data_IF_071661936249
#
_entry.id   IF_071661936249
#
_cell.length_a   1.000
_cell.length_b   1.000
_cell.length_c   1.000
_cell.angle_alpha   90.00
_cell.angle_beta   90.00
_cell.angle_gamma   90.00
#
_symmetry.space_group_name_H-M   'P 1'
#
loop_
_entity.id
_entity.type
_entity.pdbx_description
1 polymer ?
#
# COMPACT_ATOMS: atom_id res chain seq x y z
N UNK A 1 -17.86 40.36 3.66
CA UNK A 1 -17.12 39.08 3.57
C UNK A 1 -16.71 37.97 4.90
N UNK A 2 -16.84 38.44 6.22
CA UNK A 2 -16.64 37.63 7.43
C UNK A 2 -18.00 36.82 7.39
N UNK A 3 -19.88 37.42 7.17
CA UNK A 3 -20.56 36.56 7.11
C UNK A 3 -20.86 35.59 6.57
N UNK A 4 -19.93 35.56 5.20
CA UNK A 4 -20.01 34.43 4.10
C UNK A 4 -19.35 33.77 4.45
N UNK A 5 -18.44 33.68 4.81
CA UNK A 5 -16.87 32.83 5.12
C UNK A 5 -17.77 31.93 6.24
N UNK A 6 -18.32 32.60 7.43
CA UNK A 6 -18.71 31.75 8.76
C UNK A 6 -20.09 30.71 8.00
N UNK A 7 -20.69 31.30 7.14
CA UNK A 7 -21.73 30.29 6.78
C UNK A 7 -21.06 29.18 6.20
N UNK A 8 -19.74 28.84 5.16
CA UNK A 8 -19.02 28.41 4.67
C UNK A 8 -18.90 27.22 5.35
N UNK A 9 -17.66 27.60 6.48
CA UNK A 9 -17.28 26.97 7.34
C UNK A 9 -18.27 26.20 8.38
N UNK A 10 -19.66 26.87 8.56
CA UNK A 10 -20.80 25.89 9.71
C UNK A 10 -21.35 24.89 8.73
N UNK A 11 -21.61 25.09 7.37
CA UNK A 11 -21.75 24.35 6.39
C UNK A 11 -21.18 23.28 6.64
N UNK A 12 -20.10 23.29 6.29
CA UNK A 12 -18.71 22.53 6.18
C UNK A 12 -18.50 21.27 7.06
N UNK A 13 -18.31 21.78 8.36
CA UNK A 13 -18.61 21.28 9.50
C UNK A 13 -19.46 20.43 10.00
N UNK A 14 -20.83 20.57 9.74
CA UNK A 14 -22.24 20.05 8.89
C UNK A 14 -21.90 18.61 8.18
N UNK A 15 -22.00 18.90 7.44
CA UNK A 15 -21.40 18.37 6.43
C UNK A 15 -20.65 16.85 6.71
N UNK A 16 -19.63 17.80 7.51
CA UNK A 16 -18.31 16.10 7.67
C UNK A 16 -19.09 15.73 9.41
N UNK A 17 -19.54 16.30 9.52
CA UNK A 17 -20.24 15.98 11.29
C UNK A 17 -21.01 14.72 10.39
N UNK A 18 -21.79 14.42 9.45
CA UNK A 18 -22.50 13.29 8.65
C UNK A 18 -22.10 12.80 7.86
N UNK A 19 -20.76 12.41 7.97
CA UNK A 19 -19.74 11.26 7.22
C UNK A 19 -18.82 11.08 7.78
N UNK A 20 -19.00 9.80 8.84
CA UNK A 20 -17.89 9.38 9.50
C UNK A 20 -16.62 9.31 8.56
N UNK A 21 -16.62 8.98 7.52
CA UNK A 21 -15.56 8.31 6.52
C UNK A 21 -14.78 9.46 5.69
N UNK A 22 -15.15 10.93 6.49
CA UNK A 22 -15.06 12.12 5.67
C UNK A 22 -15.09 12.29 4.33
N UNK A 23 -14.72 13.12 3.59
CA UNK A 23 -15.12 13.66 2.47
C UNK A 23 -14.28 14.78 1.70
N UNK A 24 -13.92 14.69 0.67
CA UNK A 24 -13.28 14.84 -0.57
C UNK A 24 -13.20 16.03 -0.59
N UNK A 25 -12.29 17.02 -0.84
CA UNK A 25 -12.03 18.39 -1.21
C UNK A 25 -13.32 19.11 -2.24
N UNK A 26 -12.99 18.03 -3.37
CA UNK A 26 -13.68 18.52 -4.24
C UNK A 26 -15.34 18.19 -3.86
N UNK A 27 -15.71 17.26 -3.20
CA UNK A 27 -17.15 16.79 -2.95
C UNK A 27 -17.44 17.71 -2.22
N UNK A 28 -16.68 18.66 -0.93
CA UNK A 28 -16.84 19.15 -0.28
C UNK A 28 -17.49 20.30 -0.84
N UNK A 29 -16.48 20.78 -1.59
CA UNK A 29 -16.78 22.24 -2.38
C UNK A 29 -18.48 21.98 -3.09
N UNK A 30 -18.03 21.09 -3.98
CA UNK A 30 -19.36 21.01 -4.68
C UNK A 30 -20.42 21.05 -3.69
N UNK A 31 -20.84 20.54 -2.61
CA UNK A 31 -21.94 20.20 -1.50
C UNK A 31 -21.87 21.36 -1.45
N UNK A 32 -21.13 22.11 -1.32
CA UNK A 32 -21.48 23.93 -0.25
C UNK A 32 -21.69 24.64 -1.36
N UNK A 33 -21.66 24.67 -2.78
CA UNK A 33 -21.59 25.61 -3.62
C UNK A 33 -23.20 25.25 -4.40
N UNK A 34 -23.80 24.13 -3.97
CA UNK A 34 -25.13 23.32 -4.12
C UNK A 34 -26.23 24.42 -3.01
N UNK A 35 -25.65 23.77 -1.71
CA UNK A 35 -26.63 25.05 -1.02
C UNK A 35 -26.40 26.49 -1.43
N UNK A 36 -25.24 26.92 -1.21
CA UNK A 36 -25.17 28.54 -1.22
C UNK A 36 -24.43 29.26 -2.71
N UNK A 37 -25.81 28.72 -3.96
CA UNK A 37 -24.95 29.25 -5.41
C UNK A 37 -25.37 30.68 -5.07
N UNK A 38 -25.35 32.21 -4.11
CA UNK A 38 -25.28 33.48 -4.72
C UNK A 38 -23.62 33.42 -4.25
N UNK A 39 -22.94 32.62 -3.19
CA UNK A 39 -21.50 32.45 -2.95
C UNK A 39 -19.92 32.87 -4.07
N UNK A 40 -19.71 32.75 -4.57
CA UNK A 40 -18.44 32.88 -5.64
C UNK A 40 -17.72 31.70 -5.06
N UNK A 41 -17.68 31.01 -6.23
CA UNK A 41 -17.19 28.94 -5.50
C UNK A 41 -15.74 29.30 -5.63
N UNK A 42 -14.97 30.40 -5.76
CA UNK A 42 -13.69 30.95 -5.43
C UNK A 42 -13.83 31.39 -3.98
N UNK A 43 -14.67 31.64 -3.60
CA UNK A 43 -14.85 32.00 -2.45
C UNK A 43 -14.22 30.86 -1.47
N UNK A 44 -15.54 29.87 -1.79
CA UNK A 44 -16.09 28.42 -1.05
C UNK A 44 -14.44 28.21 -0.89
N UNK A 45 -13.67 27.61 -2.45
CA UNK A 45 -12.58 26.81 -2.87
C UNK A 45 -11.46 27.43 -1.42
N UNK A 46 -11.38 28.57 -1.28
CA UNK A 46 -10.56 29.38 0.05
C UNK A 46 -10.82 29.37 1.22
N UNK A 47 -11.62 29.03 1.46
CA UNK A 47 -13.05 29.07 2.61
C UNK A 47 -12.12 27.28 2.84
N UNK A 48 -12.44 26.51 1.99
CA UNK A 48 -12.38 25.41 2.58
C UNK A 48 -11.25 24.84 2.15
N UNK A 49 -10.14 25.33 1.34
CA UNK A 49 -8.78 24.91 1.60
C UNK A 49 -8.37 24.89 3.37
N UNK A 50 -8.62 26.01 3.57
CA UNK A 50 -7.83 26.29 4.74
C UNK A 50 -8.62 26.27 5.98
N UNK A 51 -9.53 25.18 6.15
CA UNK A 51 -10.62 24.79 6.82
C UNK A 51 -10.30 24.21 8.16
N UNK A 52 -9.34 22.94 7.72
CA UNK A 52 -8.19 21.85 8.99
C UNK A 52 -7.23 23.15 9.64
N UNK A 53 -6.78 23.97 9.13
CA UNK A 53 -5.40 24.58 9.76
C UNK A 53 -6.48 25.86 10.39
N UNK A 54 -7.73 26.58 10.08
CA UNK A 54 -8.71 27.33 10.93
C UNK A 54 -9.65 26.56 11.88
N UNK A 55 -10.14 25.37 11.87
CA UNK A 55 -10.75 24.41 12.86
C UNK A 55 -9.92 23.53 13.30
N UNK A 56 -8.47 23.67 13.85
CA UNK A 56 -7.65 22.34 14.22
C UNK A 56 -8.63 21.27 15.31
N UNK A 57 -9.17 21.94 15.81
CA UNK A 57 -10.19 21.46 16.72
C UNK A 57 -11.67 20.52 16.45
N UNK A 58 -11.89 20.77 15.37
CA UNK A 58 -13.33 20.50 14.44
C UNK A 58 -12.96 19.60 13.25
N UNK A 59 -11.75 19.66 12.69
CA UNK A 59 -11.59 19.24 11.43
C UNK A 59 -9.73 18.61 11.39
N UNK A 60 -10.07 17.66 10.56
CA UNK A 60 -8.25 17.32 10.30
C UNK A 60 -8.24 16.79 9.11
N UNK A 61 -7.32 16.72 8.26
CA UNK A 61 -6.88 15.96 7.19
C UNK A 61 -6.20 14.67 7.24
N UNK A 62 -6.83 13.73 7.48
CA UNK A 62 -6.67 11.78 7.40
C UNK A 62 -5.30 11.70 6.27
N UNK A 63 -5.72 12.17 5.21
CA UNK A 63 -5.08 11.97 4.24
C UNK A 63 -4.58 13.21 3.03
N UNK A 64 -4.43 12.86 2.09
CA UNK A 64 -4.66 14.81 0.92
C UNK A 64 -5.70 14.71 0.40
N UNK A 65 -6.32 15.77 0.77
CA UNK A 65 -7.37 16.33 0.12
C UNK A 65 -8.71 15.91 0.79
N UNK A 66 -8.80 14.45 1.78
CA UNK A 66 -9.65 14.11 2.89
C UNK A 66 -10.04 15.05 3.68
N UNK A 67 -11.19 15.44 4.14
CA UNK A 67 -11.54 16.35 5.20
C UNK A 67 -12.23 15.39 6.35
N UNK A 68 -12.44 15.19 7.40
CA UNK A 68 -12.95 15.09 8.59
C UNK A 68 -12.99 15.03 10.06
N UNK A 69 -14.63 15.45 10.40
CA UNK A 69 -14.77 15.94 11.98
C UNK A 69 -13.75 15.01 12.96
N UNK A 70 -13.23 16.13 13.66
CA UNK A 70 -12.29 15.20 14.99
C UNK A 70 -13.32 14.23 15.68
N UNK A 71 -14.45 14.34 15.64
CA UNK A 71 -15.37 13.32 16.75
C UNK A 71 -15.47 11.99 16.13
N UNK A 72 -14.80 11.45 14.80
CA UNK A 72 -14.36 10.40 14.05
C UNK A 72 -13.05 9.89 14.80
N UNK A 73 -11.90 10.55 14.72
CA UNK A 73 -10.30 10.60 15.16
C UNK A 73 -10.46 9.23 16.19
N UNK A 74 -11.22 9.31 17.57
CA UNK A 74 -11.42 8.20 18.62
C UNK A 74 -11.70 6.86 18.06
N UNK A 75 -12.80 7.13 17.04
CA UNK A 75 -13.31 5.60 16.20
C UNK A 75 -12.74 5.01 15.57
N UNK A 76 -11.53 5.81 14.86
CA UNK A 76 -10.19 5.16 14.53
C UNK A 76 -9.27 4.24 15.47
N UNK A 77 -8.90 4.77 16.35
CA UNK A 77 -8.63 3.97 17.57
C UNK A 77 -9.04 2.80 18.00
N UNK A 78 -10.30 3.17 17.87
CA UNK A 78 -11.27 2.40 18.77
C UNK A 78 -11.78 1.11 18.06
N UNK A 79 -11.60 1.55 16.88
CA UNK A 79 -11.99 -0.03 15.55
C UNK A 79 -11.03 -1.08 15.34
N UNK A 80 -9.66 0.13 15.63
CA UNK A 80 -8.35 -0.86 16.15
C UNK A 80 -8.41 -1.92 17.16
N UNK A 81 -9.00 -1.13 18.26
CA UNK A 81 -9.55 -1.97 19.75
C UNK A 81 -10.00 -3.38 19.75
N UNK A 82 -11.18 -3.36 19.09
CA UNK A 82 -12.50 -4.22 19.16
C UNK A 82 -12.49 -5.37 18.42
N UNK A 83 -11.62 -5.20 18.27
CA UNK A 83 -11.51 -6.70 17.88
C UNK A 83 -11.08 -7.63 18.84
N UNK A 84 -11.54 -8.43 19.85
CA UNK A 84 -12.16 -9.65 20.46
C UNK A 84 -13.07 -10.61 20.45
N UNK A 85 -12.89 -11.80 20.56
CA UNK A 85 -12.23 -12.80 20.42
C UNK A 85 -12.97 -14.31 20.12
N UNK A 86 -12.73 -14.42 18.42
CA UNK A 86 -13.57 -15.96 18.56
C UNK A 86 -12.11 -16.00 18.31
N UNK A 87 -11.64 -17.23 18.88
CA UNK A 87 -10.67 -18.33 18.65
C UNK A 87 -10.06 -18.09 17.03
N UNK A 88 -9.63 -17.14 16.91
CA UNK A 88 -9.26 -17.45 15.11
C UNK A 88 -7.75 -17.75 15.10
N UNK A 89 -7.48 -19.02 14.69
CA UNK A 89 -6.16 -19.65 14.01
C UNK A 89 -6.01 -18.44 13.49
N UNK A 90 -4.29 -17.89 14.64
CA UNK A 90 -3.44 -16.39 14.01
C UNK A 90 -3.42 -16.89 12.82
N UNK A 91 -3.84 -16.18 11.84
CA UNK A 91 -3.40 -15.89 10.40
C UNK A 91 -1.96 -15.26 10.44
N UNK A 92 -0.74 -16.08 9.97
CA UNK A 92 0.58 -15.77 10.00
C UNK A 92 1.13 -14.99 8.58
N UNK A 93 2.07 -14.05 8.60
CA UNK A 93 2.60 -13.87 7.30
C UNK A 93 2.95 -15.01 6.66
N UNK A 94 3.56 -16.18 6.81
CA UNK A 94 4.22 -17.26 5.91
C UNK A 94 3.41 -18.06 5.34
N UNK A 95 1.58 -18.08 5.62
CA UNK A 95 0.40 -18.33 5.15
C UNK A 95 0.19 -17.85 3.80
N UNK A 96 0.80 -16.48 3.41
CA UNK A 96 0.41 -16.22 2.38
C UNK A 96 1.64 -15.72 1.44
N UNK A 97 2.90 -16.60 2.34
CA UNK A 97 3.89 -17.03 1.06
C UNK A 97 3.84 -17.47 0.02
N UNK A 98 3.99 -18.82 0.15
CA UNK A 98 3.06 -19.87 -0.66
C UNK A 98 2.08 -19.12 -2.17
N UNK A 99 0.85 -18.68 -1.91
CA UNK A 99 -0.50 -18.11 -2.31
C UNK A 99 -0.15 -16.57 -3.44
N UNK A 100 1.29 -15.81 -2.60
CA UNK A 100 1.78 -14.78 -3.13
C UNK A 100 2.87 -15.68 -4.71
N UNK A 101 3.63 -16.59 -4.16
CA UNK A 101 4.34 -16.71 -5.00
C UNK A 101 3.41 -17.85 -6.55
N UNK A 102 2.77 -18.43 -6.59
CA UNK A 102 1.90 -19.15 -7.11
C UNK A 102 0.69 -18.02 -8.11
N UNK A 103 0.43 -17.16 -7.34
CA UNK A 103 -0.06 -15.50 -7.96
C UNK A 103 1.11 -15.19 -9.07
N UNK A 104 2.42 -14.75 -8.60
CA UNK A 104 3.70 -14.09 -9.34
C UNK A 104 3.69 -15.24 -10.22
N UNK A 105 3.19 -16.71 -10.56
CA UNK A 105 3.59 -17.62 -11.55
C UNK A 105 2.67 -18.06 -12.61
N UNK A 106 1.03 -17.95 -11.98
CA UNK A 106 -0.13 -18.16 -12.78
C UNK A 106 -0.85 -17.18 -13.33
N UNK A 107 -1.13 -16.37 -12.01
CA UNK A 107 -1.97 -15.18 -12.83
C UNK A 107 -1.11 -13.79 -13.22
N UNK A 108 0.14 -13.18 -12.45
CA UNK A 108 0.43 -12.10 -13.02
C UNK A 108 1.66 -12.71 -14.36
N UNK A 109 1.95 -13.63 -14.31
CA UNK A 109 3.12 -14.15 -15.29
C UNK A 109 4.45 -13.86 -15.35
N UNK A 110 4.95 -13.14 -13.91
CA UNK A 110 5.82 -12.09 -13.39
C UNK A 110 7.24 -13.15 -13.80
N UNK A 111 6.79 -14.08 -13.37
CA UNK A 111 7.90 -15.13 -12.75
C UNK A 111 7.25 -16.48 -13.89
N UNK A 112 8.78 -17.12 -14.12
CA UNK A 112 8.27 -18.53 -14.76
C UNK A 112 8.53 -19.27 -13.39
N UNK A 113 8.88 -19.37 -12.28
CA UNK A 113 9.16 -20.23 -11.21
C UNK A 113 9.19 -19.21 -10.18
N UNK A 114 8.99 -19.58 -8.72
CA UNK A 114 9.15 -18.80 -7.85
C UNK A 114 9.10 -19.52 -6.42
N UNK A 115 9.63 -19.20 -5.41
CA UNK A 115 9.01 -19.71 -3.91
C UNK A 115 8.91 -19.43 -2.70
N UNK A 116 8.45 -19.60 -1.77
CA UNK A 116 8.33 -19.02 -0.65
C UNK A 116 10.03 -19.46 0.21
N UNK A 117 10.30 -17.90 0.58
CA UNK A 117 11.53 -18.19 1.56
C UNK A 117 11.68 -17.71 3.03
N UNK A 118 11.64 -16.24 3.28
CA UNK A 118 10.81 -15.92 4.45
C UNK A 118 12.12 -16.20 5.68
N UNK A 119 12.46 -16.11 6.95
CA UNK A 119 13.43 -16.39 8.02
C UNK A 119 14.45 -15.63 7.34
N UNK A 120 15.90 -16.53 8.02
CA UNK A 120 16.94 -16.07 7.48
C UNK A 120 17.70 -16.58 6.58
N UNK A 121 16.97 -17.08 5.70
CA UNK A 121 17.80 -18.11 4.89
C UNK A 121 18.90 -17.36 4.17
N UNK A 122 18.82 -15.65 3.39
CA UNK A 122 20.39 -15.31 3.39
C UNK A 122 21.10 -15.13 4.28
N UNK A 123 21.11 -15.48 5.97
CA UNK A 123 21.89 -15.06 6.49
C UNK A 123 23.05 -13.80 6.54
N UNK A 124 21.82 -12.81 6.33
CA UNK A 124 22.39 -11.39 5.82
C UNK A 124 21.65 -10.55 6.98
N UNK A 125 21.99 -9.54 7.15
CA UNK A 125 21.55 -8.44 8.30
C UNK A 125 20.30 -7.57 7.18
N UNK A 126 20.91 -7.92 6.04
CA UNK A 126 19.81 -7.31 5.36
C UNK A 126 18.95 -7.95 4.78
N UNK A 127 18.29 -8.87 5.48
CA UNK A 127 16.92 -9.84 5.15
C UNK A 127 17.21 -11.01 4.66
N UNK A 128 16.08 -11.43 4.48
CA UNK A 128 16.06 -12.38 3.16
C UNK A 128 14.62 -12.31 2.73
N UNK A 129 13.96 -11.99 1.30
CA UNK A 129 12.56 -12.03 0.91
C UNK A 129 11.46 -13.08 1.29
N UNK A 130 10.51 -12.54 1.61
CA UNK A 130 9.40 -13.88 2.13
C UNK A 130 9.29 -14.31 0.87
N UNK A 131 9.14 -13.98 -0.16
CA UNK A 131 9.18 -14.80 -1.44
C UNK A 131 10.13 -14.18 -2.73
N UNK A 132 10.69 -15.20 -3.30
CA UNK A 132 11.62 -14.53 -4.58
C UNK A 132 11.12 -15.74 -6.11
N UNK A 133 10.97 -14.91 -6.51
CA UNK A 133 10.77 -15.76 -8.12
C UNK A 133 11.92 -15.59 -9.41
N UNK A 134 12.04 -16.04 -10.49
CA UNK A 134 12.70 -15.69 -11.43
C UNK A 134 12.28 -15.95 -12.72
N UNK A 135 12.07 -15.36 -13.56
CA UNK A 135 11.45 -15.38 -15.14
C UNK A 135 12.81 -15.81 -16.14
N UNK A 136 12.75 -16.72 -16.53
CA UNK A 136 13.62 -17.26 -17.60
C UNK A 136 12.95 -17.39 -18.78
N UNK A 137 13.53 -17.03 -20.27
CA UNK A 137 13.44 -16.88 -21.43
C UNK A 137 13.05 -18.38 -21.32
N UNK A 138 11.50 -18.76 -22.30
CA UNK A 138 11.34 -19.94 -22.67
C UNK A 138 10.84 -20.28 -23.66
N UNK A 139 11.30 -21.53 -24.03
CA UNK A 139 11.70 -21.74 -25.76
C UNK A 139 10.43 -21.36 -26.51
N UNK A 140 9.65 -21.19 -26.26
CA UNK A 140 8.40 -20.58 -26.71
C UNK A 140 8.42 -18.91 -27.23
N UNK A 141 9.24 -18.41 -26.62
CA UNK A 141 9.62 -16.64 -26.91
C UNK A 141 10.38 -16.58 -27.77
N UNK A 142 10.12 -15.92 -28.49
CA UNK A 142 10.55 -14.79 -30.20
C UNK A 142 11.59 -14.15 -29.56
N UNK A 143 11.50 -13.16 -28.35
CA UNK A 143 12.52 -12.39 -28.27
C UNK A 143 12.37 -13.00 -26.70
N UNK A 144 14.51 -12.92 -26.78
CA UNK A 144 14.41 -14.03 -25.19
C UNK A 144 15.43 -12.86 -24.04
N UNK A 145 14.48 -12.53 -23.47
CA UNK A 145 15.12 -11.51 -22.38
C UNK A 145 15.90 -12.51 -21.39
N UNK A 146 17.27 -11.15 -21.00
CA UNK A 146 17.78 -11.94 -19.96
C UNK A 146 16.78 -12.38 -18.66
N UNK A 147 17.12 -13.40 -17.72
CA UNK A 147 16.78 -13.97 -16.79
C UNK A 147 16.97 -12.63 -15.67
N UNK A 148 15.31 -12.53 -15.08
CA UNK A 148 15.21 -11.71 -13.88
C UNK A 148 14.87 -12.41 -12.72
N UNK A 149 15.59 -11.03 -11.50
CA UNK A 149 15.08 -11.95 -10.12
C UNK A 149 14.05 -11.22 -9.70
N UNK A 150 12.73 -11.55 -9.47
CA UNK A 150 11.79 -10.90 -8.71
C UNK A 150 11.65 -11.41 -7.34
N UNK A 151 11.69 -10.04 -6.23
CA UNK A 151 11.69 -10.66 -4.90
C UNK A 151 10.03 -9.50 -4.41
N UNK A 152 10.06 -10.27 -2.87
CA UNK A 152 8.80 -9.27 -2.03
C UNK A 152 8.45 -9.48 -0.87
N UNK A 153 8.59 -8.38 -0.29
CA UNK A 153 8.58 -8.57 1.15
C UNK A 153 6.47 -8.51 1.19
N UNK A 154 6.28 -9.29 2.27
CA UNK A 154 4.26 -9.08 2.61
C UNK A 154 4.17 -9.33 4.03
N UNK A 155 3.58 -8.38 4.37
CA UNK A 155 3.03 -7.98 5.77
C UNK A 155 1.83 -8.07 5.92
N UNK A 156 0.84 -8.87 7.26
CA UNK A 156 -0.27 -9.31 7.31
C UNK A 156 -0.98 -8.24 8.25
N UNK A 157 -0.34 -6.83 8.95
CA UNK A 157 -0.54 -5.83 9.20
C UNK A 157 -0.14 -4.19 8.86
N UNK A 158 -0.66 -3.52 9.77
CA UNK A 158 0.27 -1.90 8.92
C UNK A 158 1.23 -1.74 10.05
N UNK A 159 1.46 -2.58 11.04
CA UNK A 159 2.15 -1.56 11.80
C UNK A 159 3.90 -1.56 11.58
N UNK A 160 4.49 -1.96 10.90
CA UNK A 160 5.53 -1.74 10.75
C UNK A 160 6.60 -1.38 8.88
N UNK A 161 5.68 -0.75 8.26
CA UNK A 161 5.43 -0.56 6.40
C UNK A 161 6.28 0.43 6.24
N UNK A 162 7.05 1.09 6.72
CA UNK A 162 8.19 2.33 6.69
C UNK A 162 9.64 0.53 6.47
N UNK A 163 9.61 -0.27 7.55
CA UNK A 163 10.59 -1.04 7.81
C UNK A 163 10.62 -1.86 6.45
N UNK A 164 9.05 -2.28 6.16
CA UNK A 164 8.65 -3.37 5.24
C UNK A 164 9.27 -3.11 3.59
N UNK A 165 9.21 -1.47 3.64
CA UNK A 165 9.67 -0.69 2.86
C UNK A 165 10.76 -0.44 2.93
N UNK A 166 11.14 -0.15 3.53
CA UNK A 166 12.92 -0.17 3.42
C UNK A 166 13.45 -1.65 3.28
N UNK A 167 13.15 -2.79 3.17
CA UNK A 167 13.07 -4.38 3.11
C UNK A 167 13.15 -4.91 1.50
N UNK A 168 11.90 -4.18 1.47
CA UNK A 168 12.02 -3.99 -0.08
C UNK A 168 12.64 -3.08 -1.29
N UNK A 169 13.20 -1.86 -0.69
CA UNK A 169 14.36 -1.25 -1.38
C UNK A 169 15.51 -2.17 -1.50
N UNK A 170 15.89 -2.51 -0.14
CA UNK A 170 17.29 -3.36 0.01
C UNK A 170 17.51 -4.35 -1.13
N UNK A 171 16.30 -5.27 -1.38
CA UNK A 171 16.39 -6.44 -1.99
C UNK A 171 16.54 -5.87 -3.70
N UNK A 172 16.67 -4.72 -4.35
CA UNK A 172 16.79 -3.77 -5.29
C UNK A 172 18.47 -4.53 -5.42
N UNK A 173 19.19 -4.71 -4.40
CA UNK A 173 20.76 -5.51 -4.82
C UNK A 173 20.36 -6.11 -5.39
N UNK A 174 19.74 -7.07 -5.19
CA UNK A 174 20.41 -8.86 -5.92
C UNK A 174 18.96 -8.82 -6.87
N UNK A 175 17.75 -7.56 -7.33
CA UNK A 175 16.42 -8.43 -8.06
C UNK A 175 16.06 -7.06 -8.82
N UNK A 176 15.90 -7.55 -9.75
CA UNK A 176 15.48 -6.76 -10.88
C UNK A 176 13.87 -5.72 -10.61
N UNK A 177 13.10 -6.34 -10.63
CA UNK A 177 11.94 -6.29 -9.34
C UNK A 177 11.49 -6.40 -7.83
N UNK A 178 10.88 -5.79 -7.21
CA UNK A 178 10.92 -5.73 -6.27
C UNK A 178 9.61 -5.75 -5.41
N UNK A 179 8.72 -6.18 -4.67
CA UNK A 179 7.72 -5.49 -4.13
C UNK A 179 7.14 -5.73 -2.64
N UNK A 180 6.33 -4.46 -2.37
CA UNK A 180 5.63 -4.74 -0.90
C UNK A 180 4.28 -4.97 -1.19
N UNK A 181 3.70 -5.93 -0.29
CA UNK A 181 2.54 -6.33 -0.22
C UNK A 181 2.01 -6.40 0.93
N UNK A 182 0.74 -5.43 1.20
CA UNK A 182 0.37 -5.57 2.20
C UNK A 182 -1.33 -5.56 2.50
N UNK A 183 -1.80 -5.79 3.55
CA UNK A 183 -3.51 -5.73 3.61
C UNK A 183 -4.39 -4.41 2.80
N UNK A 184 -5.26 -5.21 2.06
CA UNK A 184 -6.29 -4.15 1.48
C UNK A 184 -6.63 -3.30 2.64
N UNK A 185 -6.85 -3.94 3.85
CA UNK A 185 -7.86 -2.71 5.34
C UNK A 185 -6.69 -1.93 5.94
N UNK A 186 -5.51 -1.83 4.89
CA UNK A 186 -4.86 -0.63 5.53
C UNK A 186 -5.30 0.60 5.73
N UNK A 187 -4.50 1.53 6.20
CA UNK A 187 -5.41 2.84 6.51
C UNK A 187 -5.43 3.33 4.99
N UNK A 188 -6.14 4.34 4.64
CA UNK A 188 -6.33 4.99 3.38
C UNK A 188 -4.44 5.94 3.41
N UNK A 189 -4.24 6.30 4.53
CA UNK A 189 -2.92 7.25 4.47
C UNK A 189 -1.66 7.01 4.28
N UNK A 190 -1.77 5.01 5.17
CA UNK A 190 -0.61 4.38 4.66
C UNK A 190 -0.43 4.23 3.11
N UNK A 191 -1.77 3.42 2.60
CA UNK A 191 -1.44 3.11 1.31
C UNK A 191 -1.28 4.46 0.08
N UNK A 192 -1.61 5.95 0.66
CA UNK A 192 -1.36 6.90 0.05
C UNK A 192 0.36 7.18 0.49
N UNK A 193 0.65 6.95 1.28
CA UNK A 193 2.35 7.17 1.07
C UNK A 193 3.40 6.16 0.88
N UNK A 194 2.30 4.74 0.49
CA UNK A 194 3.05 4.06 -0.15
C UNK A 194 2.94 4.56 -1.60
N UNK A 195 1.70 4.49 -1.94
CA UNK A 195 1.77 4.81 -3.50
C UNK A 195 2.77 5.52 -3.88
N UNK A 196 2.56 6.72 -3.54
CA UNK A 196 3.87 7.95 -3.54
C UNK A 196 5.72 7.48 -3.04
N UNK A 197 6.05 6.41 -2.35
CA UNK A 197 7.58 6.12 -2.37
C UNK A 197 7.44 5.30 -3.23
N UNK A 198 6.42 4.18 -3.42
CA UNK A 198 7.01 2.77 -4.09
C UNK A 198 6.91 3.34 -5.72
N UNK A 199 6.22 4.67 -6.28
CA UNK A 199 6.45 5.37 -7.16
C UNK A 199 8.09 5.91 -7.36
N UNK A 200 8.46 6.84 -6.45
CA UNK A 200 9.35 7.46 -6.22
C UNK A 200 10.74 6.44 -6.27
N UNK A 201 10.68 4.59 -5.64
CA UNK A 201 11.87 4.55 -5.68
C UNK A 201 11.73 3.25 -6.63
N UNK A 202 10.90 3.34 -7.53
CA UNK A 202 10.32 1.78 -8.46
C UNK A 202 10.12 0.68 -7.92
N UNK A 203 9.22 0.58 -6.83
CA UNK A 203 8.86 -0.31 -5.72
C UNK A 203 7.34 -0.72 -6.26
N UNK A 204 6.91 -2.27 -6.64
CA UNK A 204 5.79 -2.66 -6.68
C UNK A 204 4.81 -2.48 -4.89
N UNK A 205 3.40 -2.02 -5.82
CA UNK A 205 3.05 -2.37 -4.54
C UNK A 205 1.12 -3.06 -4.67
N UNK A 206 1.16 -4.24 -4.08
CA UNK A 206 0.36 -4.94 -4.07
C UNK A 206 -0.61 -4.76 -2.81
N UNK A 207 -2.04 -4.82 -3.08
CA UNK A 207 -3.08 -5.43 -1.96
C UNK A 207 -3.60 -6.16 -1.89
N UNK A 208 -3.94 -7.04 -1.15
CA UNK A 208 -4.60 -8.73 -0.31
C UNK A 208 -5.40 -8.53 0.60
N UNK A 209 -6.07 -9.46 1.13
CA UNK A 209 -7.00 -9.71 1.72
C UNK A 209 -6.36 -10.84 2.41
N UNK A 210 -6.22 -10.39 3.70
CA UNK A 210 -5.15 -10.50 5.35
C UNK A 210 -6.69 -11.76 5.70
N UNK A 211 -7.85 -12.32 5.49
CA UNK A 211 -8.50 -12.46 6.13
C UNK A 211 -8.36 -13.97 5.72
N UNK A 212 -7.92 -14.21 4.53
CA UNK A 212 -8.48 -15.49 4.27
C UNK A 212 -7.18 -16.14 3.29
N UNK A 213 -5.93 -16.92 3.58
CA UNK A 213 -4.57 -17.43 3.20
C UNK A 213 -5.52 -18.00 1.63
N UNK A 214 -6.46 -19.52 1.88
CA UNK A 214 -6.69 -19.69 0.59
C UNK A 214 -7.58 -19.09 -0.75
N UNK A 215 -7.75 -17.56 -0.05
CA UNK A 215 -8.03 -17.00 -1.41
C UNK A 215 -7.97 -15.34 -1.22
N UNK A 216 -6.45 -15.18 -1.25
CA UNK A 216 -5.74 -13.47 -0.85
C UNK A 216 -6.64 -12.38 -1.71
N UNK A 217 -6.98 -12.99 -2.76
CA UNK A 217 -7.34 -11.66 -3.87
C UNK A 217 -5.87 -10.59 -3.80
N UNK A 218 -4.95 -11.24 -4.23
CA UNK A 218 -3.61 -10.15 -4.91
C UNK A 218 -4.04 -8.74 -5.94
N UNK A 219 -4.01 -8.08 -5.47
CA UNK A 219 -4.26 -6.62 -6.93
C UNK A 219 -3.16 -5.52 -6.56
N UNK A 220 -2.37 -5.65 -7.62
CA UNK A 220 -1.50 -4.54 -7.97
C UNK A 220 -2.19 -3.23 -7.87
N UNK A 221 -1.75 -2.87 -7.08
CA UNK A 221 -2.13 -0.92 -7.14
C UNK A 221 -0.68 -0.09 -7.75
N UNK A 222 0.78 -0.62 -7.91
CA UNK A 222 1.92 0.03 -7.89
C UNK A 222 2.51 -0.77 -8.97
N UNK A 223 3.03 -1.07 -10.35
CA UNK A 223 3.80 -1.76 -10.67
C UNK A 223 5.70 -1.16 -10.64
N UNK A 224 6.19 -2.23 -10.41
CA UNK A 224 7.81 -2.48 -10.22
C UNK A 224 8.50 -1.34 -11.56
N UNK A 225 9.59 -0.58 -10.95
CA UNK A 225 10.77 -0.37 -12.55
C UNK A 225 11.23 -1.67 -12.04
N UNK A 226 11.08 -2.57 -13.22
CA UNK A 226 12.83 -2.82 -13.38
C UNK A 226 14.01 -1.95 -13.95
N UNK A 227 14.82 -2.36 -12.90
CA UNK A 227 16.28 -1.95 -12.80
C UNK A 227 17.79 -3.28 -12.95
N UNK A 228 18.63 -2.57 -13.60
CA UNK A 228 19.93 -3.37 -13.22
C UNK A 228 20.31 -4.00 -11.72
N UNK A 229 20.15 -5.06 -11.45
CA UNK A 229 20.94 -5.08 -10.01
C UNK A 229 22.29 -5.05 -9.98
N UNK A 230 23.17 -5.22 -8.68
CA UNK A 230 24.57 -5.96 -8.76
C UNK A 230 24.51 -7.43 -8.91
N UNK A 231 25.08 -7.92 -9.99
CA UNK A 231 25.46 -8.91 -10.40
C UNK A 231 25.67 -10.02 -9.10
N UNK A 232 26.94 -9.20 -8.60
CA UNK A 232 27.99 -10.11 -7.71
C UNK A 232 27.04 -10.24 -6.36
N UNK A 233 25.79 -9.66 -6.07
CA UNK A 233 25.08 -9.99 -5.12
C UNK A 233 24.04 -11.37 -5.27
N UNK A 234 23.35 -10.55 -6.84
CA UNK A 234 22.60 -11.48 -7.33
C UNK A 234 22.99 -13.12 -7.16
N UNK A 235 24.54 -13.30 -8.05
CA UNK A 235 24.98 -14.77 -7.48
C UNK A 235 25.36 -15.00 -6.16
N UNK A 236 25.76 -14.08 -5.23
CA UNK A 236 26.26 -14.59 -3.83
C UNK A 236 24.86 -14.85 -2.90
N UNK A 237 23.23 -14.63 -3.14
CA UNK A 237 21.86 -14.89 -2.70
C UNK A 237 21.80 -16.08 -3.54
N UNK A 238 21.70 -16.47 -4.66
CA UNK A 238 20.97 -17.04 -5.68
C UNK A 238 21.46 -18.55 -5.86
N UNK A 239 22.69 -18.61 -5.29
CA UNK A 239 23.90 -19.51 -5.07
C UNK A 239 23.24 -20.70 -3.81
N UNK A 240 22.53 -19.57 -2.87
CA UNK A 240 22.43 -20.02 -1.56
C UNK A 240 20.84 -20.98 -1.55
N UNK A 241 20.08 -20.69 -2.84
CA UNK A 241 18.64 -21.04 -3.19
C UNK A 241 18.32 -21.63 -4.40
N UNK A 242 19.81 -22.30 -5.04
CA UNK A 242 20.08 -22.25 -6.41
C UNK A 242 19.26 -23.82 -6.92
N UNK A 243 19.31 -25.24 -5.62
CA UNK A 243 18.39 -25.84 -5.86
C UNK A 243 17.47 -26.00 -5.68
N UNK A 244 16.45 -25.07 -4.98
CA UNK A 244 14.90 -24.62 -4.57
C UNK A 244 14.52 -24.37 -5.87
N UNK A 245 15.31 -22.84 -6.54
CA UNK A 245 14.93 -22.00 -7.51
C UNK A 245 15.17 -22.75 -8.77
N UNK A 246 15.99 -23.28 -8.75
CA UNK A 246 16.37 -24.00 -10.42
C UNK A 246 16.31 -25.45 -10.03
N UNK A 247 14.85 -26.26 -10.50
CA UNK A 247 15.48 -27.66 -10.32
C UNK A 247 15.24 -27.99 -11.97
#
# INVERSE_FOLDING_TARGET
MEKRREKIISKAVEILKLNPDGIHYSDLVRKISQEFPDIPVNTIHGTVWDLATRLPNEVYKPTRGLYRHVNFKEEEISKEERKLPFEAVKIKEEDFYKPFANWLVNELEECTDAIPLGGNKFKDKWGTPDVIGKREPQRSDIVKAPTEIISAEIKVDARDLITAFGQACSYKLFSHKSYIVIPKNSSQDDVSKLDALCMIFGIGLVLFDNNNPQDPQFGIRVRPLRHEPDMFYVNKYMKLIEKELWR
#
